data_IF_776391595118
#
_entry.id   IF_776391595118
#
_cell.length_a   1.000
_cell.length_b   1.000
_cell.length_c   1.000
_cell.angle_alpha   90.00
_cell.angle_beta   90.00
_cell.angle_gamma   90.00
#
_symmetry.space_group_name_H-M   'P 1'
#
loop_
_entity.id
_entity.type
_entity.pdbx_description
1 polymer ?
#
# COMPACT_ATOMS: atom_id res chain seq x y z
N UNK A 1 -50.76 51.99 4.43
CA UNK A 1 -51.21 52.16 3.99
C UNK A 1 -51.02 51.34 2.49
N UNK A 2 -52.25 50.28 1.87
CA UNK A 2 -51.84 49.60 0.38
C UNK A 2 -50.89 50.14 -0.46
N UNK A 3 -49.67 49.60 -1.05
CA UNK A 3 -50.70 49.77 -2.84
C UNK A 3 -49.86 48.25 -3.33
N UNK A 4 -50.62 47.35 -3.81
CA UNK A 4 -50.20 46.55 -4.70
C UNK A 4 -49.85 46.98 -6.16
N UNK A 5 -49.17 46.38 -6.86
CA UNK A 5 -48.97 46.49 -7.79
C UNK A 5 -49.10 45.35 -8.83
N UNK A 6 -49.86 45.94 -10.02
CA UNK A 6 -51.14 45.56 -10.95
C UNK A 6 -50.20 43.86 -11.92
N UNK A 7 -51.67 43.35 -11.96
CA UNK A 7 -50.80 42.28 -12.89
C UNK A 7 -50.65 42.64 -14.23
N UNK A 8 -49.61 41.77 -14.98
CA UNK A 8 -49.68 41.23 -16.08
C UNK A 8 -50.44 42.22 -17.03
N UNK A 9 -48.64 42.30 -17.73
CA UNK A 9 -48.80 42.70 -19.62
C UNK A 9 -48.07 41.93 -20.01
N UNK A 10 -48.16 40.53 -20.27
CA UNK A 10 -47.31 39.67 -21.21
C UNK A 10 -47.11 39.96 -22.55
N UNK A 11 -45.79 40.21 -22.31
CA UNK A 11 -45.09 40.02 -23.80
C UNK A 11 -45.59 39.38 -24.74
N UNK A 12 -46.02 39.47 -25.92
CA UNK A 12 -46.32 38.48 -26.92
C UNK A 12 -44.66 37.23 -27.45
N UNK A 13 -44.91 35.62 -26.76
CA UNK A 13 -43.76 35.36 -26.72
C UNK A 13 -43.67 35.19 -28.41
N UNK A 14 -42.68 35.11 -28.74
CA UNK A 14 -42.23 34.43 -30.18
C UNK A 14 -42.26 33.00 -29.87
N UNK A 15 -43.31 32.19 -30.67
CA UNK A 15 -43.48 31.20 -30.33
C UNK A 15 -42.15 30.59 -31.81
N UNK A 16 -41.69 29.93 -31.61
CA UNK A 16 -40.92 29.44 -32.81
C UNK A 16 -41.80 28.56 -33.19
N UNK A 17 -42.32 29.02 -34.64
CA UNK A 17 -42.87 27.97 -35.61
C UNK A 17 -41.96 26.73 -36.54
N UNK A 18 -41.37 26.17 -35.31
CA UNK A 18 -40.36 24.89 -36.16
C UNK A 18 -41.69 23.57 -34.97
N UNK A 19 -41.47 22.68 -36.22
CA UNK A 19 -42.27 21.47 -36.00
C UNK A 19 -41.55 21.01 -34.65
N UNK A 20 -41.92 20.22 -33.53
CA UNK A 20 -41.01 19.54 -33.15
C UNK A 20 -40.40 18.98 -33.78
N UNK A 21 -38.72 18.98 -33.50
CA UNK A 21 -37.82 17.84 -34.53
C UNK A 21 -38.56 16.55 -34.01
N UNK A 22 -38.27 15.48 -34.53
CA UNK A 22 -38.67 13.85 -34.19
C UNK A 22 -37.28 13.69 -33.20
N UNK A 23 -37.72 13.06 -32.21
CA UNK A 23 -36.36 12.72 -31.39
C UNK A 23 -35.81 11.81 -31.90
N UNK A 24 -34.52 11.69 -32.68
CA UNK A 24 -33.56 10.78 -32.65
C UNK A 24 -34.01 9.44 -32.30
N UNK A 25 -34.16 8.43 -32.76
CA UNK A 25 -34.24 6.88 -32.44
C UNK A 25 -32.90 7.11 -31.50
N UNK A 26 -33.22 6.03 -30.04
CA UNK A 26 -32.04 5.71 -29.56
C UNK A 26 -31.13 4.72 -30.08
N UNK A 27 -29.35 4.97 -30.06
CA UNK A 27 -28.82 4.32 -30.64
C UNK A 27 -29.05 2.77 -30.30
N UNK A 28 -28.99 1.71 -32.23
CA UNK A 28 -28.88 0.70 -32.04
C UNK A 28 -27.84 -0.04 -31.40
N UNK A 29 -27.60 -1.03 -30.80
CA UNK A 29 -26.91 -2.11 -30.62
C UNK A 29 -25.45 -1.87 -31.19
N UNK A 30 -25.71 -1.95 -32.28
CA UNK A 30 -24.30 -1.76 -33.58
C UNK A 30 -23.67 -0.30 -33.57
N UNK A 31 -24.21 0.46 -33.47
CA UNK A 31 -24.45 1.85 -33.36
C UNK A 31 -23.19 2.36 -32.05
N UNK A 32 -24.21 1.87 -31.21
CA UNK A 32 -23.24 1.69 -30.02
C UNK A 32 -21.44 0.96 -30.11
N UNK A 33 -21.61 -0.04 -30.60
CA UNK A 33 -20.51 -1.15 -30.74
C UNK A 33 -19.52 -0.20 -31.65
N UNK A 34 -20.02 0.13 -33.12
CA UNK A 34 -18.89 1.47 -33.52
C UNK A 34 -18.74 2.26 -32.88
N UNK A 35 -19.37 2.94 -31.76
CA UNK A 35 -18.99 4.33 -31.04
C UNK A 35 -17.76 3.56 -30.20
N UNK A 36 -18.12 2.94 -29.25
CA UNK A 36 -17.44 2.02 -28.34
C UNK A 36 -15.73 1.31 -28.96
N UNK A 37 -15.68 0.98 -30.11
CA UNK A 37 -14.73 0.57 -31.10
C UNK A 37 -13.99 1.93 -31.36
N UNK A 38 -13.97 2.56 -31.83
CA UNK A 38 -13.93 4.22 -32.33
C UNK A 38 -13.23 4.46 -30.81
N UNK A 39 -13.96 4.99 -29.58
CA UNK A 39 -13.48 5.34 -28.26
C UNK A 39 -12.44 4.46 -27.87
N UNK A 40 -12.03 3.19 -28.59
CA UNK A 40 -10.92 2.27 -27.71
C UNK A 40 -9.92 2.54 -29.03
N UNK A 41 -10.20 2.60 -29.68
CA UNK A 41 -8.77 3.07 -30.50
C UNK A 41 -8.53 4.45 -31.17
N UNK A 42 -9.02 5.43 -30.13
CA UNK A 42 -8.55 6.63 -30.01
C UNK A 42 -7.48 6.83 -28.99
N UNK A 43 -7.29 5.03 -27.73
CA UNK A 43 -6.47 5.23 -26.39
C UNK A 43 -7.14 5.91 -25.26
N UNK A 44 -8.63 6.59 -25.47
CA UNK A 44 -9.12 7.23 -24.07
C UNK A 44 -9.54 6.12 -23.22
N UNK A 45 -9.61 6.08 -21.98
CA UNK A 45 -10.00 5.32 -21.29
C UNK A 45 -11.67 5.96 -20.55
N UNK A 46 -12.89 5.73 -20.68
CA UNK A 46 -14.20 6.39 -20.20
C UNK A 46 -14.62 5.65 -19.47
N UNK A 47 -15.12 5.88 -18.33
CA UNK A 47 -15.30 4.63 -17.37
C UNK A 47 -16.95 4.47 -17.73
N UNK A 48 -17.58 4.59 -18.17
CA UNK A 48 -18.51 3.87 -19.46
C UNK A 48 -18.04 2.55 -19.81
N UNK A 49 -17.13 2.34 -20.11
CA UNK A 49 -16.80 1.12 -20.57
C UNK A 49 -16.25 0.35 -20.02
N UNK A 50 -15.85 0.59 -18.90
CA UNK A 50 -15.32 -0.21 -17.54
C UNK A 50 -16.84 -1.30 -17.12
N UNK A 51 -17.51 -0.57 -17.42
CA UNK A 51 -19.18 -1.86 -16.79
C UNK A 51 -19.57 -1.79 -17.99
N UNK A 52 -19.37 -2.08 -19.37
CA UNK A 52 -19.51 -3.58 -20.42
C UNK A 52 -18.80 -4.50 -20.58
N UNK A 53 -19.62 -5.19 -20.68
CA UNK A 53 -19.18 -6.54 -20.61
C UNK A 53 -17.89 -6.60 -21.85
N UNK A 54 -18.48 -6.39 -23.15
CA UNK A 54 -17.34 -6.59 -24.33
C UNK A 54 -15.78 -5.93 -23.89
N UNK A 55 -16.00 -4.78 -23.32
CA UNK A 55 -14.65 -3.87 -22.85
C UNK A 55 -14.24 -3.64 -21.46
N UNK A 56 -15.07 -4.09 -20.41
CA UNK A 56 -14.70 -3.95 -19.22
C UNK A 56 -13.32 -4.87 -18.71
N UNK A 57 -12.82 -5.88 -19.64
CA UNK A 57 -11.07 -6.30 -19.86
C UNK A 57 -10.21 -5.13 -19.79
N UNK A 58 -10.60 -4.44 -20.93
CA UNK A 58 -9.72 -3.05 -20.87
C UNK A 58 -9.00 -1.99 -19.27
N UNK A 59 -10.19 -2.34 -18.57
CA UNK A 59 -10.37 -1.42 -17.48
C UNK A 59 -9.96 -2.48 -16.28
N UNK A 60 -9.65 -3.37 -16.35
CA UNK A 60 -9.01 -4.47 -15.26
C UNK A 60 -7.55 -3.90 -15.03
N UNK A 61 -7.24 -2.84 -13.96
CA UNK A 61 -5.68 -2.71 -14.05
C UNK A 61 -5.33 -4.19 -14.12
N UNK A 62 -3.76 -4.02 -14.76
CA UNK A 62 -3.24 -5.13 -14.91
C UNK A 62 -3.08 -6.11 -13.54
N UNK A 63 -2.85 -5.66 -12.17
CA UNK A 63 -2.91 -5.70 -10.79
C UNK A 63 -3.86 -6.93 -10.88
N UNK A 64 -5.23 -6.42 -11.23
CA UNK A 64 -6.72 -7.64 -11.15
C UNK A 64 -6.70 -8.68 -12.23
N UNK A 65 -5.51 -8.83 -13.35
CA UNK A 65 -5.40 -9.71 -14.22
C UNK A 65 -4.12 -11.48 -13.11
N UNK A 66 -4.09 -11.10 -12.44
CA UNK A 66 -3.11 -11.76 -11.45
C UNK A 66 -3.90 -11.89 -10.07
N UNK A 67 -4.11 -13.63 -9.43
CA UNK A 67 -5.08 -13.83 -8.32
C UNK A 67 -3.62 -13.25 -7.11
N UNK A 68 -2.42 -13.03 -7.44
CA UNK A 68 -1.31 -12.81 -6.45
C UNK A 68 -1.55 -11.49 -6.00
N UNK A 69 -2.08 -10.95 -6.60
CA UNK A 69 -2.00 -9.05 -6.03
C UNK A 69 -2.70 -8.67 -4.50
N UNK A 70 -4.23 -9.47 -4.94
CA UNK A 70 -5.48 -9.17 -3.71
C UNK A 70 -5.64 -10.61 -3.30
N UNK A 71 -5.21 -10.87 -2.10
CA UNK A 71 -5.28 -11.45 -1.12
C UNK A 71 -6.16 -11.53 -0.26
N UNK A 72 -7.18 -10.31 -0.47
CA UNK A 72 -8.50 -10.81 -0.20
C UNK A 72 -9.71 -11.21 -0.98
N UNK A 73 -9.21 -11.83 -2.25
CA UNK A 73 -10.09 -12.31 -3.14
C UNK A 73 -10.20 -13.97 -2.94
N UNK A 74 -8.88 -14.42 -1.50
CA UNK A 74 -8.62 -15.92 -1.88
C UNK A 74 -9.68 -16.49 -0.20
N UNK A 75 -10.23 -15.51 0.25
CA UNK A 75 -11.56 -16.31 1.25
C UNK A 75 -12.32 -16.96 0.72
N UNK A 76 -12.51 -18.24 1.35
CA UNK A 76 -13.70 -19.41 1.14
C UNK A 76 -14.05 -19.30 2.36
N UNK A 77 -15.41 -19.17 2.54
CA UNK A 77 -16.19 -19.74 4.04
C UNK A 77 -15.81 -21.28 4.21
N UNK A 78 -15.84 -22.37 3.29
CA UNK A 78 -16.26 -23.50 3.33
C UNK A 78 -14.86 -23.42 3.96
N UNK A 79 -14.04 -23.39 4.14
CA UNK A 79 -12.53 -23.48 4.78
C UNK A 79 -13.33 -23.52 6.39
N UNK A 80 -13.79 -23.17 6.82
CA UNK A 80 -14.40 -23.26 8.28
C UNK A 80 -14.20 -25.09 8.50
N UNK A 81 -14.95 -25.53 7.60
CA UNK A 81 -15.52 -26.65 7.89
C UNK A 81 -13.99 -27.84 8.12
N UNK A 82 -12.80 -27.25 7.21
CA UNK A 82 -12.05 -28.53 7.21
C UNK A 82 -11.57 -28.64 8.68
N UNK A 83 -10.88 -29.80 8.65
CA UNK A 83 -9.58 -30.20 9.61
C UNK A 83 -8.39 -29.25 9.78
N UNK A 84 -7.66 -29.52 10.22
CA UNK A 84 -6.14 -28.72 10.19
C UNK A 84 -5.40 -29.35 8.80
N UNK A 85 -5.69 -30.37 9.03
CA UNK A 85 -4.80 -31.48 7.51
C UNK A 85 -5.41 -30.54 6.15
N UNK A 86 -7.05 -30.99 5.98
CA UNK A 86 -7.23 -30.02 5.36
C UNK A 86 -7.21 -28.68 4.76
N UNK A 87 -7.09 -27.67 5.82
CA UNK A 87 -6.41 -26.73 5.33
C UNK A 87 -5.02 -26.22 4.86
N UNK A 88 -4.25 -27.39 5.81
CA UNK A 88 -2.95 -26.85 5.31
C UNK A 88 -2.71 -27.97 4.18
N UNK A 89 -3.51 -28.67 3.53
CA UNK A 89 -3.76 -28.82 1.82
C UNK A 89 -4.31 -27.70 1.31
N UNK A 90 -5.07 -26.97 1.65
CA UNK A 90 -6.26 -25.84 0.74
C UNK A 90 -4.61 -24.61 1.03
N UNK A 91 -4.33 -24.89 1.94
CA UNK A 91 -3.18 -23.66 1.81
C UNK A 91 -1.89 -23.89 1.21
N UNK A 92 -1.26 -25.29 1.20
CA UNK A 92 -0.18 -25.50 -0.23
C UNK A 92 -0.89 -24.75 -1.80
N UNK A 93 -2.27 -25.34 -2.00
CA UNK A 93 -3.21 -25.32 -3.51
C UNK A 93 -3.00 -24.58 -3.58
N UNK A 94 -3.19 -22.92 -2.73
CA UNK A 94 -3.63 -21.46 -2.95
C UNK A 94 -2.33 -21.27 -2.73
N UNK A 95 -1.37 -21.43 -2.38
CA UNK A 95 0.30 -20.67 -2.41
C UNK A 95 0.33 -21.36 -4.18
N UNK A 96 0.60 -22.34 -4.62
CA UNK A 96 0.91 -22.88 -5.78
C UNK A 96 0.32 -22.41 -6.66
N UNK A 97 -1.31 -21.99 -6.69
CA UNK A 97 -1.88 -21.08 -7.88
C UNK A 97 -1.38 -19.09 -7.69
N UNK A 98 -0.91 -18.78 -6.41
CA UNK A 98 -1.15 -17.40 -6.72
C UNK A 98 -0.17 -17.28 -7.50
N UNK A 99 -0.10 -16.40 -8.61
CA UNK A 99 0.74 -15.93 -9.79
C UNK A 99 0.78 -14.24 -9.15
N UNK A 100 1.77 -13.40 -9.60
CA UNK A 100 1.91 -12.01 -9.57
C UNK A 100 2.80 -11.98 -10.83
N UNK A 101 2.99 -10.85 -11.64
CA UNK A 101 3.85 -10.18 -12.30
C UNK A 101 4.79 -9.14 -12.27
N UNK A 102 5.56 -8.87 -12.35
CA UNK A 102 6.92 -7.85 -12.06
C UNK A 102 6.13 -6.53 -11.87
N UNK A 103 5.64 -6.62 -13.26
CA UNK A 103 4.77 -5.21 -13.88
C UNK A 103 3.58 -4.92 -12.56
N UNK A 104 2.77 -6.25 -12.00
CA UNK A 104 1.77 -5.93 -10.83
C UNK A 104 2.31 -5.11 -9.97
N UNK A 105 3.38 -6.13 -9.26
CA UNK A 105 4.85 -6.07 -8.11
C UNK A 105 5.01 -3.97 -8.49
N UNK A 106 5.41 -3.70 -9.50
CA UNK A 106 5.65 -2.36 -9.42
C UNK A 106 4.53 -1.13 -9.67
N UNK A 107 3.14 -1.90 -10.34
CA UNK A 107 2.16 -0.88 -9.96
C UNK A 107 1.73 -1.11 -8.85
N UNK A 108 1.62 -2.22 -7.61
CA UNK A 108 1.29 -2.12 -6.47
C UNK A 108 2.47 -0.72 -5.88
N UNK A 109 3.38 -1.03 -5.46
CA UNK A 109 4.55 0.08 -5.07
C UNK A 109 4.19 1.25 -5.37
N UNK A 110 3.87 1.92 -6.97
CA UNK A 110 4.14 2.99 -7.36
C UNK A 110 2.93 3.93 -6.71
N UNK A 111 1.50 2.72 -7.13
CA UNK A 111 0.16 3.09 -6.57
C UNK A 111 -0.57 3.77 -4.54
N UNK A 112 1.28 3.04 -3.98
CA UNK A 112 1.38 2.67 -2.74
C UNK A 112 2.55 3.50 -2.22
N UNK A 113 3.42 4.76 -2.68
CA UNK A 113 4.53 5.37 -1.98
C UNK A 113 3.49 6.37 -1.12
N UNK A 114 2.20 7.15 -1.06
CA UNK A 114 1.87 7.83 -0.07
C UNK A 114 1.47 7.03 1.10
N UNK A 115 1.55 5.47 1.17
CA UNK A 115 1.61 4.88 2.33
C UNK A 115 0.31 4.81 3.31
N UNK A 116 0.02 4.91 4.54
CA UNK A 116 -0.54 5.46 5.65
C UNK A 116 -1.65 6.03 4.66
N UNK A 117 -1.63 7.29 4.01
CA UNK A 117 -3.02 8.12 2.85
C UNK A 117 -3.52 7.14 2.10
N UNK A 118 -2.72 5.95 1.80
CA UNK A 118 -3.51 5.52 0.13
C UNK A 118 -4.37 4.13 1.11
N UNK A 119 -5.38 4.34 0.55
CA UNK A 119 -6.36 3.05 0.83
C UNK A 119 -5.58 1.72 0.13
N UNK A 120 -5.47 2.24 -0.94
CA UNK A 120 -4.60 1.11 -1.76
C UNK A 120 -3.81 0.10 -1.17
N UNK A 121 -2.59 0.86 -0.32
CA UNK A 121 -1.60 0.19 0.63
C UNK A 121 -2.00 -0.96 1.74
N UNK A 122 -3.06 -0.29 2.29
CA UNK A 122 -3.73 -1.25 3.11
C UNK A 122 -4.34 -2.62 2.27
N UNK A 123 -4.85 -2.14 1.38
CA UNK A 123 -5.75 -3.20 0.25
C UNK A 123 -4.95 -3.95 0.48
N UNK A 124 -3.13 -3.64 -0.33
CA UNK A 124 -2.36 -5.05 -0.66
C UNK A 124 -1.85 -5.57 0.02
N UNK A 125 -1.81 -4.38 1.37
CA UNK A 125 -1.37 -4.97 2.72
C UNK A 125 -2.43 -6.79 3.38
N UNK A 126 -3.49 -6.37 2.97
CA UNK A 126 -4.24 -7.32 3.83
C UNK A 126 -4.10 -8.81 3.47
N UNK A 127 -3.66 -9.69 4.18
CA UNK A 127 -3.71 -11.07 4.50
C UNK A 127 -2.11 -11.07 4.05
N UNK A 128 -1.85 -10.17 4.07
CA UNK A 128 0.34 -10.02 3.81
C UNK A 128 0.70 -10.38 5.23
N UNK A 129 1.63 -11.16 5.35
CA UNK A 129 3.14 -10.91 6.37
C UNK A 129 4.03 -9.59 6.08
N UNK A 130 3.37 -8.42 6.56
CA UNK A 130 4.82 -7.20 6.27
C UNK A 130 5.42 -7.27 7.85
N UNK A 131 6.41 -6.54 6.99
CA UNK A 131 7.67 -6.51 7.73
C UNK A 131 7.81 -5.99 9.48
N UNK A 132 6.84 -5.63 9.53
CA UNK A 132 6.86 -5.00 11.00
C UNK A 132 5.56 -5.79 12.28
N UNK A 133 5.47 -6.76 10.95
CA UNK A 133 4.56 -7.89 11.41
C UNK A 133 5.32 -9.50 12.02
N UNK A 134 6.72 -9.28 11.18
CA UNK A 134 7.76 -10.70 10.48
C UNK A 134 7.89 -11.16 12.10
N UNK A 135 8.15 -10.22 13.09
CA UNK A 135 8.96 -10.77 14.48
C UNK A 135 7.87 -11.71 14.94
N UNK A 136 6.51 -11.27 14.99
CA UNK A 136 5.19 -11.71 15.88
C UNK A 136 5.35 -13.29 15.18
N UNK A 137 5.18 -12.95 14.01
CA UNK A 137 4.96 -14.28 13.25
C UNK A 137 5.73 -15.18 13.67
N UNK A 138 6.85 -15.04 13.56
CA UNK A 138 8.24 -15.88 13.81
C UNK A 138 8.13 -16.48 15.45
N UNK A 139 7.44 -15.95 16.11
CA UNK A 139 7.07 -16.19 17.80
C UNK A 139 6.12 -16.30 18.14
N UNK A 140 4.98 -16.70 16.96
CA UNK A 140 3.42 -16.70 17.41
C UNK A 140 3.59 -18.79 17.18
N UNK A 141 2.85 -19.63 18.01
CA UNK A 141 2.65 -21.09 17.77
C UNK A 141 1.55 -20.92 16.78
N UNK A 142 2.02 -21.88 15.95
CA UNK A 142 1.28 -22.26 14.48
C UNK A 142 -0.28 -23.09 15.09
N UNK A 143 -0.09 -23.67 15.50
CA UNK A 143 -1.45 -24.47 15.94
C UNK A 143 -2.55 -23.75 17.12
N UNK A 144 -1.87 -22.71 17.55
CA UNK A 144 -2.54 -21.46 18.29
C UNK A 144 -2.18 -20.03 18.46
N UNK A 145 -2.22 -19.66 16.72
CA UNK A 145 -1.64 -18.34 16.55
C UNK A 145 -2.48 -17.39 17.05
N UNK A 146 -1.82 -16.20 17.59
CA UNK A 146 -2.25 -14.85 18.51
C UNK A 146 -3.75 -14.40 17.25
N UNK A 147 -5.31 -14.51 17.92
CA UNK A 147 -6.38 -14.22 17.28
C UNK A 147 -5.92 -12.64 17.48
N UNK A 148 -5.28 -11.86 17.76
CA UNK A 148 -4.44 -10.29 17.74
C UNK A 148 -3.68 -9.87 16.45
N UNK A 149 -2.62 -11.29 16.40
CA UNK A 149 -2.15 -10.71 15.20
C UNK A 149 -2.41 -11.40 13.97
N UNK A 150 -3.57 -12.16 13.68
CA UNK A 150 -4.17 -12.62 12.40
C UNK A 150 -5.28 -11.51 12.31
N UNK A 151 -5.70 -10.99 13.04
CA UNK A 151 -6.51 -9.89 13.05
C UNK A 151 -5.70 -8.35 12.30
N UNK A 152 -4.46 -8.76 12.62
CA UNK A 152 -3.79 -6.83 12.55
C UNK A 152 -2.83 -7.29 10.93
N UNK A 153 -3.24 -8.77 10.26
CA UNK A 153 -2.60 -9.11 9.25
C UNK A 153 -4.12 -8.68 8.15
N UNK A 154 -5.05 -9.39 8.54
CA UNK A 154 -6.18 -9.99 7.94
C UNK A 154 -6.70 -8.49 7.82
N UNK A 155 -6.75 -7.30 8.82
CA UNK A 155 -7.66 -5.99 8.92
C UNK A 155 -6.67 -4.82 9.36
N UNK A 156 -5.18 -4.70 8.31
CA UNK A 156 -4.37 -3.74 8.57
C UNK A 156 -5.40 -1.96 9.13
N UNK A 157 -6.35 -2.16 8.35
CA UNK A 157 -7.00 -1.16 8.40
C UNK A 157 -8.03 -0.56 9.75
N UNK A 158 -7.88 -1.73 10.78
CA UNK A 158 -8.89 -1.53 11.84
C UNK A 158 -8.27 -0.48 12.94
N UNK A 159 -9.31 0.33 13.48
CA UNK A 159 -9.20 0.93 14.39
C UNK A 159 -8.08 0.81 15.35
N UNK A 160 -6.75 1.13 15.28
CA UNK A 160 -5.46 1.11 16.45
C UNK A 160 -5.25 2.16 16.83
N UNK A 161 -5.20 1.82 18.60
CA UNK A 161 -5.29 2.83 19.38
C UNK A 161 -4.38 3.83 18.69
N UNK A 162 -4.22 5.20 19.09
CA UNK A 162 -3.17 5.95 18.98
C UNK A 162 -2.29 6.16 20.49
N UNK A 163 -1.86 5.04 20.20
CA UNK A 163 -0.40 5.80 21.97
C UNK A 163 0.50 7.20 21.70
N UNK A 164 0.60 7.76 22.75
CA UNK A 164 1.44 8.74 23.21
C UNK A 164 2.76 8.68 22.20
N UNK A 165 3.48 7.38 22.74
CA UNK A 165 4.47 6.86 21.31
C UNK A 165 4.83 6.87 20.21
N UNK A 166 3.38 6.18 19.59
CA UNK A 166 3.13 6.24 18.21
C UNK A 166 2.96 7.55 17.70
N UNK A 167 2.19 8.78 18.21
CA UNK A 167 2.00 10.12 17.79
C UNK A 167 3.54 10.62 17.81
N UNK A 168 4.59 10.65 18.81
CA UNK A 168 5.52 11.47 18.38
C UNK A 168 6.22 10.60 17.03
N UNK A 169 6.37 9.04 17.30
CA UNK A 169 7.04 8.54 15.89
C UNK A 169 6.20 9.40 14.69
N UNK A 170 5.25 9.06 14.22
CA UNK A 170 4.74 9.88 13.07
C UNK A 170 4.73 11.49 13.09
N UNK A 171 4.74 12.17 14.29
CA UNK A 171 5.24 13.83 13.94
C UNK A 171 6.77 13.97 14.06
N UNK A 172 7.31 12.64 13.99
CA UNK A 172 9.17 13.43 14.16
C UNK A 172 9.75 12.59 12.82
N UNK A 173 8.81 11.13 12.05
CA UNK A 173 9.70 10.94 11.08
C UNK A 173 10.21 11.28 10.07
N UNK A 174 9.44 12.94 10.09
CA UNK A 174 9.74 13.61 8.75
C UNK A 174 10.87 14.37 8.95
N UNK A 175 11.03 14.70 9.75
CA UNK A 175 12.49 15.24 10.30
C UNK A 175 13.16 14.67 10.42
N UNK A 176 13.12 13.36 11.17
CA UNK A 176 14.42 12.27 11.31
C UNK A 176 14.81 12.16 9.54
N UNK A 177 14.10 11.78 8.80
CA UNK A 177 14.25 11.70 7.50
C UNK A 177 14.85 12.81 7.02
N UNK A 178 14.71 14.14 7.26
CA UNK A 178 15.47 15.06 6.61
C UNK A 178 16.89 15.40 7.16
N UNK A 179 16.68 14.78 8.29
CA UNK A 179 18.24 15.31 8.76
C UNK A 179 19.13 14.16 8.82
N UNK A 180 18.84 12.68 8.05
CA UNK A 180 19.56 11.49 7.54
C UNK A 180 19.57 12.02 6.15
N UNK A 181 18.72 12.38 5.46
CA UNK A 181 19.31 13.01 3.70
C UNK A 181 20.26 14.01 3.83
N UNK A 182 20.20 14.95 4.42
CA UNK A 182 21.09 15.83 4.52
C UNK A 182 22.57 15.66 5.45
N UNK A 183 22.53 14.14 6.07
CA UNK A 183 24.04 13.97 6.49
C UNK A 183 24.44 13.12 5.16
N UNK A 184 23.44 12.60 5.10
CA UNK A 184 23.77 11.11 3.65
C UNK A 184 24.48 12.09 2.27
N UNK A 185 24.00 13.35 1.98
CA UNK A 185 24.41 14.58 0.71
C UNK A 185 25.87 14.84 1.05
N UNK A 186 26.28 14.80 2.61
CA UNK A 186 27.48 15.83 2.90
C UNK A 186 29.00 14.26 2.99
N UNK A 187 28.12 13.03 2.93
CA UNK A 187 28.83 11.52 3.16
C UNK A 187 29.00 10.73 2.29
N UNK A 188 28.01 11.11 1.51
CA UNK A 188 28.28 10.02 0.08
C UNK A 188 28.15 11.03 -1.28
N UNK A 189 28.41 10.20 -2.29
CA UNK A 189 28.71 10.89 -3.66
C UNK A 189 27.35 10.55 -4.50
N UNK A 190 27.21 11.62 -4.74
CA UNK A 190 25.63 10.89 -6.00
C UNK A 190 24.22 10.29 -5.16
N UNK A 191 24.24 11.21 -4.15
CA UNK A 191 23.22 10.52 -3.62
C UNK A 191 21.87 10.75 -3.88
N UNK A 192 20.88 9.66 -4.06
CA UNK A 192 19.60 9.76 -5.02
C UNK A 192 19.03 9.22 -3.73
N UNK A 193 17.40 9.69 -3.56
CA UNK A 193 16.47 9.35 -2.44
C UNK A 193 15.31 8.88 -3.36
N UNK A 194 13.86 7.98 -2.56
CA UNK A 194 13.29 7.95 -3.76
C UNK A 194 12.08 7.27 -2.38
N UNK A 195 10.76 7.74 -2.33
CA UNK A 195 9.71 7.03 -1.69
C UNK A 195 9.26 5.87 -2.38
N UNK A 196 8.96 5.29 -1.02
CA UNK A 196 8.69 3.49 -1.15
C UNK A 196 7.37 3.37 -1.33
N UNK A 197 6.21 2.07 -1.84
CA UNK A 197 5.36 1.98 -1.38
C UNK A 197 5.37 0.48 -0.74
N UNK A 198 4.21 0.11 -1.14
CA UNK A 198 4.44 -1.97 -0.56
C UNK A 198 5.08 -2.82 -2.01
N UNK A 199 6.18 -2.95 -1.54
CA UNK A 199 7.27 -4.05 -2.21
C UNK A 199 6.06 -5.72 -1.80
N UNK A 200 6.27 -6.40 -2.82
CA UNK A 200 5.87 -7.86 -3.04
C UNK A 200 6.54 -8.65 -3.47
N UNK A 201 7.22 -9.33 -3.32
CA UNK A 201 8.32 -10.19 -3.82
C UNK A 201 7.16 -11.47 -4.58
N UNK A 202 7.85 -11.58 -6.20
CA UNK A 202 7.26 -12.91 -6.96
C UNK A 202 7.16 -13.98 -6.44
N UNK A 203 8.07 -14.43 -5.72
CA UNK A 203 8.51 -16.16 -5.36
C UNK A 203 7.22 -16.06 -3.96
N UNK A 204 7.36 -15.03 -3.39
CA UNK A 204 6.49 -14.89 -2.04
C UNK A 204 5.90 -13.86 -2.22
N UNK A 205 4.14 -14.17 -2.57
CA UNK A 205 3.34 -13.25 -2.89
C UNK A 205 2.55 -12.69 -1.38
N UNK A 206 3.04 -13.68 -0.37
CA UNK A 206 2.38 -13.39 0.83
C UNK A 206 3.01 -12.69 1.47
N UNK A 207 4.19 -12.35 1.52
CA UNK A 207 5.09 -11.72 2.17
C UNK A 207 4.87 -9.88 1.38
N UNK A 208 5.58 -8.55 2.03
CA UNK A 208 5.31 -7.40 1.89
C UNK A 208 6.26 -6.67 2.80
N UNK A 209 6.46 -5.07 2.19
CA UNK A 209 7.00 -4.65 3.54
C UNK A 209 7.50 -3.18 2.19
N UNK A 210 7.26 -2.32 3.64
CA UNK A 210 7.44 -0.66 2.71
C UNK A 210 8.43 -0.32 3.73
N UNK A 211 9.65 0.25 2.98
CA UNK A 211 10.72 0.83 3.89
C UNK A 211 9.98 2.46 3.97
N UNK A 212 10.52 2.79 5.04
CA UNK A 212 10.54 4.14 4.82
C UNK A 212 11.00 5.27 4.10
N UNK A 213 12.36 5.18 3.27
CA UNK A 213 13.35 5.57 2.38
C UNK A 213 13.87 4.19 1.55
N UNK A 214 14.20 4.71 0.02
CA UNK A 214 14.95 3.87 -0.21
C UNK A 214 16.21 4.78 -0.82
N UNK A 215 17.12 4.34 -0.54
CA UNK A 215 18.58 4.71 -0.89
C UNK A 215 19.44 4.55 -1.82
N UNK A 216 20.12 5.17 -2.47
CA UNK A 216 21.36 4.84 -3.39
C UNK A 216 21.74 5.97 -3.98
N UNK A 217 23.52 5.14 -3.73
CA UNK A 217 24.93 6.24 -4.11
C UNK A 217 26.02 5.45 -4.91
N UNK A 218 26.87 6.05 -5.26
CA UNK A 218 27.70 5.48 -6.12
C UNK A 218 28.92 5.07 -4.85
N UNK A 219 28.78 5.19 -4.00
CA UNK A 219 29.71 4.13 -3.06
C UNK A 219 29.24 3.06 -2.61
N UNK A 220 28.21 2.72 -1.92
CA UNK A 220 27.59 2.33 -1.16
C UNK A 220 26.56 1.59 -1.94
N UNK A 221 25.86 1.65 -3.32
CA UNK A 221 24.50 1.19 -4.08
C UNK A 221 23.64 1.13 -3.46
N UNK A 222 22.71 0.58 -3.64
CA UNK A 222 21.61 0.72 -3.21
C UNK A 222 21.29 0.53 -2.05
N UNK A 223 20.17 0.68 -1.08
CA UNK A 223 19.74 0.47 -0.08
C UNK A 223 18.43 0.87 0.62
N UNK A 224 17.75 0.09 1.22
CA UNK A 224 17.08 0.71 2.29
C UNK A 224 16.72 1.51 3.81
N UNK A 225 16.11 2.19 4.20
CA UNK A 225 16.24 3.49 4.83
C UNK A 225 14.91 2.71 5.77
N UNK A 226 15.14 2.60 7.22
CA UNK A 226 14.14 2.78 8.38
C UNK A 226 14.28 3.44 9.39
N UNK A 227 13.40 4.04 9.53
CA UNK A 227 13.63 5.38 10.88
C UNK A 227 12.86 5.28 11.80
N UNK A 228 12.96 5.00 13.39
CA UNK A 228 12.23 5.30 14.48
C UNK A 228 12.76 5.99 15.16
N UNK A 229 11.85 6.93 16.03
CA UNK A 229 12.08 7.75 16.95
C UNK A 229 11.42 7.55 17.93
N UNK A 230 12.38 7.21 18.96
CA UNK A 230 12.11 6.12 20.19
C UNK A 230 11.24 7.42 21.30
N UNK A 231 9.88 6.86 21.76
CA UNK A 231 9.73 8.28 22.60
C UNK A 231 10.71 8.26 23.92
N UNK A 232 11.26 7.63 24.26
CA UNK A 232 12.21 7.46 25.42
C UNK A 232 13.89 8.16 25.25
N UNK A 233 13.83 9.06 23.96
CA UNK A 233 14.99 8.85 23.47
C UNK A 233 14.69 10.86 23.14
N UNK A 234 13.22 11.36 23.23
CA UNK A 234 12.93 12.34 23.26
C UNK A 234 12.82 13.40 24.47
N UNK A 235 13.93 13.19 25.79
CA UNK A 235 14.21 13.57 26.24
C UNK A 235 15.66 13.12 27.10
N UNK A 236 16.39 11.93 26.43
CA UNK A 236 17.64 11.29 26.10
C UNK A 236 18.65 11.51 25.08
N UNK A 237 19.44 10.67 25.36
CA UNK A 237 20.85 10.53 24.55
C UNK A 237 20.74 9.23 23.62
N UNK A 238 21.52 8.95 22.60
CA UNK A 238 21.31 7.44 22.46
C UNK A 238 21.84 6.33 22.92
N UNK A 239 23.10 6.70 24.41
CA UNK A 239 22.93 6.22 25.49
C UNK A 239 22.36 5.55 26.49
N UNK A 240 21.30 6.58 26.16
CA UNK A 240 20.60 6.35 27.14
C UNK A 240 19.59 4.44 26.74
N UNK A 241 19.72 4.62 25.13
CA UNK A 241 18.87 3.51 24.13
C UNK A 241 20.21 2.28 24.27
N UNK A 242 21.19 2.05 24.44
CA UNK A 242 22.27 1.52 24.54
C UNK A 242 22.36 0.87 26.12
N UNK A 243 22.03 1.78 27.14
CA UNK A 243 22.12 1.44 28.46
C UNK A 243 20.58 0.52 28.76
N UNK A 244 19.80 0.40 27.53
CA UNK A 244 18.49 0.02 27.70
C UNK A 244 18.36 -1.49 27.85
N UNK A 245 18.27 -2.68 28.42
CA UNK A 245 18.46 -4.06 27.91
C UNK A 245 17.04 -4.36 27.00
N UNK A 246 15.88 -3.72 27.19
CA UNK A 246 15.32 -3.95 26.45
C UNK A 246 15.29 -3.00 25.02
N UNK A 247 16.33 -2.08 25.14
CA UNK A 247 16.16 -1.77 23.72
C UNK A 247 17.13 -2.09 22.67
N UNK A 248 16.62 -1.21 21.64
CA UNK A 248 16.38 -2.02 20.23
C UNK A 248 17.93 -1.86 19.34
N UNK A 249 18.92 -1.67 20.35
CA UNK A 249 20.48 -1.33 19.89
C UNK A 249 21.57 -1.97 20.62
N UNK A 250 22.76 -1.71 20.44
CA UNK A 250 23.52 -2.80 21.23
C UNK A 250 25.55 -2.34 20.70
N UNK A 251 26.40 -1.96 21.58
CA UNK A 251 27.34 -1.92 21.44
C UNK A 251 28.31 -3.05 20.82
N UNK A 252 28.85 -3.21 19.92
CA UNK A 252 29.54 -4.53 19.06
C UNK A 252 30.97 -3.75 19.04
N UNK A 253 32.33 -4.16 19.47
CA UNK A 253 33.43 -3.72 18.90
C UNK A 253 33.48 -2.08 18.59
N UNK A 254 32.99 -1.47 19.38
CA UNK A 254 32.50 0.17 19.70
C UNK A 254 31.70 0.69 18.32
N UNK A 255 31.21 -0.46 17.66
CA UNK A 255 30.24 0.17 16.70
C UNK A 255 28.61 0.15 16.84
N UNK A 256 27.66 0.93 17.05
CA UNK A 256 26.52 0.43 17.40
C UNK A 256 25.69 -0.16 16.26
N UNK A 257 25.02 -1.64 16.97
CA UNK A 257 24.53 -2.58 16.04
C UNK A 257 22.63 -2.70 16.17
N UNK A 258 22.28 -2.56 15.58
CA UNK A 258 20.57 -3.40 15.36
C UNK A 258 20.63 -4.58 16.34
N UNK A 259 20.11 -4.78 17.55
CA UNK A 259 20.16 -6.14 18.19
C UNK A 259 19.32 -7.34 17.36
N UNK A 260 20.21 -8.31 17.41
CA UNK A 260 19.36 -9.27 16.26
C UNK A 260 18.18 -10.09 16.31
N UNK A 261 18.13 -9.83 18.01
CA UNK A 261 16.75 -10.70 18.44
C UNK A 261 15.90 -9.34 18.66
N UNK A 262 15.51 -8.58 18.17
CA UNK A 262 14.57 -6.89 18.45
C UNK A 262 14.19 -7.31 17.08
N UNK A 263 12.85 -7.23 17.19
CA UNK A 263 11.71 -7.01 16.37
C UNK A 263 11.74 -5.94 14.98
N UNK A 264 12.67 -4.83 15.15
CA UNK A 264 13.01 -3.88 14.86
C UNK A 264 14.24 -5.23 13.38
N UNK A 265 15.15 -5.37 13.97
CA UNK A 265 15.92 -6.69 12.94
C UNK A 265 14.66 -7.43 11.89
N UNK A 266 14.26 -8.10 12.45
CA UNK A 266 12.99 -8.64 11.58
C UNK A 266 12.63 -7.87 10.45
N UNK A 267 12.31 -6.47 10.99
CA UNK A 267 11.65 -5.93 10.22
C UNK A 267 12.58 -5.42 8.83
N UNK A 268 13.76 -5.21 9.26
CA UNK A 268 14.55 -4.35 8.32
C UNK A 268 14.86 -5.72 7.53
N UNK A 269 15.39 -6.74 8.44
CA UNK A 269 15.65 -8.07 7.09
C UNK A 269 14.44 -8.09 6.16
N UNK A 270 13.38 -8.68 6.66
CA UNK A 270 12.43 -8.51 5.60
C UNK A 270 12.03 -7.59 4.21
N UNK A 271 12.14 -6.42 4.63
CA UNK A 271 12.43 -5.01 3.73
C UNK A 271 13.33 -5.39 3.07
N UNK A 272 15.20 -5.80 3.57
CA UNK A 272 16.30 -6.15 2.62
C UNK A 272 15.55 -7.05 1.59
N UNK A 273 15.16 -8.39 1.91
CA UNK A 273 14.66 -9.20 1.16
C UNK A 273 13.82 -9.04 0.26
N UNK A 274 12.69 -8.20 0.27
CA UNK A 274 11.61 -8.24 -0.66
C UNK A 274 11.99 -6.82 -1.48
N UNK A 275 12.76 -6.01 -0.60
CA UNK A 275 13.36 -5.14 -2.20
C UNK A 275 14.53 -5.43 -2.99
N UNK A 276 15.06 -6.55 -2.55
CA UNK A 276 16.35 -7.11 -3.02
C UNK A 276 17.42 -6.16 -3.06
N UNK A 277 17.61 -5.59 -1.68
CA UNK A 277 18.81 -4.77 -1.50
C UNK A 277 19.99 -5.01 -0.17
N UNK A 278 21.19 -5.17 -0.39
CA UNK A 278 22.10 -5.56 0.01
C UNK A 278 22.62 -4.88 1.87
N UNK A 279 21.96 -3.40 1.75
CA UNK A 279 22.01 -3.09 3.01
C UNK A 279 20.62 -2.06 3.32
N UNK A 280 20.71 -2.26 4.98
CA UNK A 280 19.98 -1.04 5.46
C UNK A 280 20.59 0.02 6.36
N UNK A 281 20.31 1.32 6.17
CA UNK A 281 20.42 2.22 7.39
C UNK A 281 18.98 2.34 8.22
N UNK A 282 19.83 1.94 9.68
CA UNK A 282 18.74 2.05 10.32
C UNK A 282 18.88 3.23 11.16
N UNK A 283 18.34 4.06 11.44
CA UNK A 283 17.88 5.86 12.00
C UNK A 283 17.53 5.72 13.27
N UNK A 284 17.54 6.24 14.33
CA UNK A 284 17.07 5.79 15.56
C UNK A 284 16.99 7.87 16.26
#
# INVERSE_FOLDING_TARGET
MKKKIPDGECRPKNTPNGRPKPAAPPPTKAEWKVLFDAVVASGLRPAVLSTHPDYSDMFLPAIRACNGSDLRLIYDCTAKNLDYEGLMQLCEQIFDSLVITEQACESIESRTRSQAVSANWYAYRTGRVTASKLYDVCHTRLESPSVGLLKSICMPHADKPSTPPMKYGREKEAEALLQYKSLSEKQHEDVNFKEAGLFVPTEHVYLGATPDLLVECSCCGAGVVEVKCPWKVKYGQLSDLLSDKNGCVTEVHGEVELKKTHRYYYQVQLQMFVCKKNYADFVL
#
